data_IF_992591422143
#
_entry.id   IF_992591422143
#
_cell.length_a   1.000
_cell.length_b   1.000
_cell.length_c   1.000
_cell.angle_alpha   90.00
_cell.angle_beta   90.00
_cell.angle_gamma   90.00
#
_symmetry.space_group_name_H-M   'P 1'
#
loop_
_entity.id
_entity.type
_entity.pdbx_description
1 polymer ?
#
# COMPACT_ATOMS: atom_id res chain seq x y z
N UNK A 1 -21.25 3.66 15.92
CA UNK A 1 -21.02 3.42 14.50
C UNK A 1 -21.95 2.75 13.77
N UNK A 2 -21.89 1.29 14.34
CA UNK A 2 -22.94 0.35 13.35
C UNK A 2 -24.59 0.52 13.76
N UNK A 3 -24.97 1.04 14.77
CA UNK A 3 -26.10 1.66 15.14
C UNK A 3 -26.43 3.33 14.31
N UNK A 4 -25.75 3.94 14.19
CA UNK A 4 -25.73 5.14 13.68
C UNK A 4 -26.24 5.08 12.57
N UNK A 5 -25.15 3.88 11.66
CA UNK A 5 -25.46 3.59 10.19
C UNK A 5 -26.45 3.43 10.19
N UNK A 6 -27.02 2.02 10.66
CA UNK A 6 -28.21 1.86 11.00
C UNK A 6 -29.64 2.78 11.02
N UNK A 7 -29.52 3.69 11.69
CA UNK A 7 -29.91 5.21 11.39
C UNK A 7 -30.19 6.13 10.10
N UNK A 8 -28.96 6.11 9.93
CA UNK A 8 -29.38 6.88 8.85
C UNK A 8 -29.30 6.39 7.48
N UNK A 9 -29.30 4.97 7.15
CA UNK A 9 -29.19 4.15 6.18
C UNK A 9 -30.23 3.23 5.70
N UNK A 10 -30.70 2.91 6.93
CA UNK A 10 -32.61 2.19 7.42
C UNK A 10 -31.90 0.78 6.81
N UNK A 11 -31.11 0.71 6.14
CA UNK A 11 -30.87 -0.87 4.98
C UNK A 11 -29.49 -1.10 4.76
N UNK A 12 -28.82 -2.16 5.63
CA UNK A 12 -27.38 -2.25 4.71
C UNK A 12 -27.39 -2.27 3.12
N UNK A 13 -28.38 -2.59 2.47
CA UNK A 13 -28.10 -2.63 0.97
C UNK A 13 -28.22 -1.36 0.89
N UNK A 14 -28.41 -0.06 1.33
CA UNK A 14 -28.26 1.29 1.28
C UNK A 14 -27.21 1.76 1.34
N UNK A 15 -26.06 0.76 2.35
CA UNK A 15 -24.61 1.82 2.32
C UNK A 15 -24.26 1.82 1.07
N UNK A 16 -23.73 3.14 0.89
CA UNK A 16 -22.82 3.48 -0.02
C UNK A 16 -21.21 2.65 -0.09
N UNK A 17 -20.91 2.44 -0.97
CA UNK A 17 -19.72 1.60 -1.31
C UNK A 17 -18.54 2.21 -0.75
N UNK A 18 -18.16 3.41 -0.75
CA UNK A 18 -16.86 4.32 -0.54
C UNK A 18 -17.04 4.15 1.32
N UNK A 19 -18.65 4.26 1.27
CA UNK A 19 -18.34 4.32 3.05
C UNK A 19 -18.69 3.15 3.71
N UNK A 20 -18.74 2.09 2.76
CA UNK A 20 -18.34 0.71 2.96
C UNK A 20 -17.06 0.47 3.37
N UNK A 21 -16.31 0.50 2.30
CA UNK A 21 -14.95 0.43 2.08
C UNK A 21 -13.95 1.18 3.66
N UNK A 22 -14.40 1.86 4.33
CA UNK A 22 -13.43 2.36 5.22
C UNK A 22 -14.50 2.42 6.69
N UNK A 23 -15.74 2.10 6.85
CA UNK A 23 -16.43 1.52 7.92
C UNK A 23 -16.72 -0.28 8.10
N UNK A 24 -15.95 -0.69 7.00
CA UNK A 24 -16.05 -2.39 6.46
C UNK A 24 -14.27 -3.05 8.22
N UNK A 25 -14.51 -3.59 8.72
CA UNK A 25 -13.85 -3.84 10.00
C UNK A 25 -12.78 -4.66 9.21
N UNK A 26 -11.30 -3.64 9.53
CA UNK A 26 -10.30 -4.08 9.07
C UNK A 26 -9.37 -5.50 8.95
N UNK A 27 -8.79 -6.38 8.91
CA UNK A 27 -8.18 -7.36 9.10
C UNK A 27 -7.04 -7.32 9.78
N UNK A 28 -6.53 -8.58 10.35
CA UNK A 28 -5.22 -8.64 11.57
C UNK A 28 -3.89 -8.14 10.60
N UNK A 29 -4.24 -8.18 9.27
CA UNK A 29 -2.65 -8.21 8.52
C UNK A 29 -3.00 -6.86 7.97
N UNK A 30 -4.17 -6.10 7.69
CA UNK A 30 -4.23 -4.76 7.24
C UNK A 30 -5.31 -3.82 7.69
N UNK A 31 -4.96 -3.02 7.32
CA UNK A 31 -5.73 -1.63 8.34
C UNK A 31 -7.46 -1.23 7.68
N UNK A 32 -7.11 -2.68 6.03
CA UNK A 32 -8.37 -2.36 5.32
C UNK A 32 -9.05 -3.76 5.52
N UNK A 33 -10.64 -3.90 5.41
CA UNK A 33 -11.39 -4.86 5.24
C UNK A 33 -11.32 -5.60 4.10
N UNK A 34 -11.75 -6.31 3.76
CA UNK A 34 -12.05 -8.15 2.56
C UNK A 34 -12.36 -7.06 1.29
N UNK A 35 -13.48 -6.65 1.77
CA UNK A 35 -14.12 -5.69 0.20
C UNK A 35 -13.11 -4.90 -0.20
N UNK A 36 -12.25 -4.30 0.54
CA UNK A 36 -10.85 -3.38 -0.35
C UNK A 36 -10.56 -4.22 -1.31
N UNK A 37 -10.17 -4.75 -0.16
CA UNK A 37 -8.75 -5.77 -1.28
C UNK A 37 -9.67 -6.83 -2.35
N UNK A 38 -10.27 -7.30 -2.38
CA UNK A 38 -11.32 -7.82 -3.00
C UNK A 38 -11.36 -7.40 -4.30
N UNK A 39 -11.90 -5.98 -4.15
CA UNK A 39 -12.18 -4.99 -5.51
C UNK A 39 -10.60 -4.22 -5.83
N UNK A 40 -10.04 -4.13 -4.98
CA UNK A 40 -8.69 -3.33 -5.31
C UNK A 40 -7.94 -3.89 -6.18
N UNK A 41 -7.50 -5.36 -5.67
CA UNK A 41 -6.58 -6.03 -5.97
C UNK A 41 -6.52 -6.38 -7.43
N UNK A 42 -7.77 -7.10 -8.36
CA UNK A 42 -8.07 -6.48 -9.78
C UNK A 42 -7.55 -5.51 -10.69
N UNK A 43 -7.96 -4.54 -9.91
CA UNK A 43 -7.89 -2.97 -10.87
C UNK A 43 -6.85 -2.70 -10.65
N UNK A 44 -5.71 -2.40 -9.50
CA UNK A 44 -4.39 -2.58 -9.48
C UNK A 44 -3.28 -3.31 -10.37
N UNK A 45 -3.49 -4.85 -10.38
CA UNK A 45 -2.78 -5.76 -11.09
C UNK A 45 -3.29 -5.95 -12.87
N UNK A 46 -4.24 -4.87 -13.07
CA UNK A 46 -4.80 -5.21 -14.43
C UNK A 46 -3.91 -3.60 -14.80
N UNK A 47 -4.64 -2.93 -13.97
CA UNK A 47 -3.40 -1.46 -14.29
C UNK A 47 -1.92 -1.76 -14.67
N UNK A 48 -1.48 -2.24 -13.40
CA UNK A 48 0.45 -2.77 -13.52
C UNK A 48 0.70 -3.94 -14.88
N UNK A 49 -0.40 -5.11 -14.98
CA UNK A 49 -0.40 -6.02 -15.98
C UNK A 49 -0.54 -5.27 -17.52
N UNK A 50 -1.77 -4.92 -17.58
CA UNK A 50 -1.97 -4.04 -19.27
C UNK A 50 -0.93 -3.24 -19.49
N UNK A 51 0.00 -2.61 -18.77
CA UNK A 51 1.18 -1.85 -19.59
C UNK A 51 1.53 -2.51 -21.19
N UNK A 52 1.79 -1.85 -21.97
CA UNK A 52 1.99 -2.29 -23.14
C UNK A 52 3.43 -3.00 -22.99
N UNK A 53 4.64 -2.09 -22.18
CA UNK A 53 5.92 -2.57 -21.66
C UNK A 53 5.75 -4.11 -21.13
N UNK A 54 4.52 -4.76 -20.42
CA UNK A 54 4.85 -6.03 -20.24
C UNK A 54 4.22 -6.91 -21.03
N UNK A 55 3.95 -6.50 -22.23
CA UNK A 55 3.74 -7.26 -23.93
C UNK A 55 4.48 -8.54 -23.95
N UNK A 56 4.78 -9.15 -24.77
CA UNK A 56 6.13 -10.03 -25.30
C UNK A 56 6.60 -9.59 -26.74
N UNK A 57 6.16 -8.50 -27.29
CA UNK A 57 6.19 -7.71 -27.76
C UNK A 57 7.77 -7.09 -27.66
N UNK A 58 7.26 -6.11 -26.17
CA UNK A 58 8.60 -5.49 -26.11
C UNK A 58 8.92 -5.93 -24.42
N UNK A 59 8.52 -6.86 -24.27
CA UNK A 59 9.47 -7.11 -22.64
C UNK A 59 10.39 -7.84 -23.65
N UNK A 60 11.76 -7.36 -23.88
CA UNK A 60 13.06 -7.59 -24.39
C UNK A 60 13.77 -6.45 -24.05
N UNK A 61 15.12 -7.26 -23.88
CA UNK A 61 16.37 -6.21 -24.14
C UNK A 61 16.25 -4.97 -24.95
N UNK A 62 16.10 -5.08 -25.98
CA UNK A 62 16.01 -4.14 -26.94
C UNK A 62 14.94 -3.43 -26.83
N UNK A 63 14.21 -3.22 -26.21
CA UNK A 63 13.37 -2.39 -25.84
C UNK A 63 14.10 -1.03 -24.87
N UNK A 64 15.07 -1.55 -23.93
CA UNK A 64 15.35 -1.06 -22.87
C UNK A 64 16.86 -0.48 -23.31
N UNK A 65 17.25 -0.59 -24.39
CA UNK A 65 18.77 -0.51 -25.17
C UNK A 65 19.43 -1.57 -24.41
N UNK A 66 19.29 -2.70 -24.70
CA UNK A 66 20.07 -3.73 -24.48
C UNK A 66 20.08 -4.45 -22.80
N UNK A 67 20.78 -5.09 -22.66
CA UNK A 67 20.85 -6.31 -21.34
C UNK A 67 20.94 -5.44 -20.09
N UNK A 68 22.37 -4.47 -20.23
CA UNK A 68 22.22 -3.26 -19.35
C UNK A 68 21.07 -2.64 -19.00
N UNK A 69 20.39 -1.96 -19.70
CA UNK A 69 18.73 -1.72 -19.32
C UNK A 69 18.08 -2.35 -18.54
N UNK A 70 17.85 -3.58 -19.17
CA UNK A 70 17.35 -4.71 -19.17
C UNK A 70 17.09 -5.64 -17.53
N UNK A 71 18.21 -5.16 -17.05
CA UNK A 71 18.96 -5.92 -15.91
C UNK A 71 18.34 -4.68 -14.88
N UNK A 72 18.75 -3.30 -15.21
CA UNK A 72 18.03 -1.87 -14.00
C UNK A 72 16.51 -2.08 -14.28
N UNK A 73 15.85 -2.80 -14.85
CA UNK A 73 14.42 -2.93 -14.54
C UNK A 73 14.25 -3.97 -13.89
N UNK A 74 14.58 -5.72 -14.36
CA UNK A 74 14.31 -6.69 -13.55
C UNK A 74 14.78 -6.46 -11.89
N UNK A 75 16.48 -5.55 -12.16
CA UNK A 75 16.76 -5.83 -10.31
C UNK A 75 16.26 -4.30 -9.61
N UNK A 76 15.39 -3.93 -10.02
CA UNK A 76 15.14 -2.23 -9.72
C UNK A 76 14.20 -3.15 -8.31
N UNK A 77 14.40 -1.92 -6.87
CA UNK A 77 13.93 -1.93 -5.85
C UNK A 77 14.02 -0.54 -5.41
N UNK A 78 13.27 -0.50 -4.14
CA UNK A 78 13.10 1.16 -3.24
C UNK A 78 14.76 1.31 -3.15
N UNK A 79 15.45 0.81 -2.52
CA UNK A 79 16.52 1.21 -1.86
C UNK A 79 17.46 1.54 -2.94
N UNK A 80 17.42 0.88 -4.15
CA UNK A 80 18.42 1.04 -5.27
C UNK A 80 18.29 2.25 -5.58
N UNK A 81 16.57 3.09 -5.86
CA UNK A 81 16.23 4.14 -6.89
C UNK A 81 16.78 5.06 -5.46
N UNK A 82 16.43 4.98 -4.30
CA UNK A 82 16.97 6.01 -3.64
C UNK A 82 18.49 6.04 -3.35
N UNK A 83 18.98 5.39 -2.82
CA UNK A 83 20.83 5.43 -2.22
C UNK A 83 21.61 5.49 -3.85
N UNK A 84 20.53 5.29 -5.11
CA UNK A 84 21.41 5.42 -6.43
C UNK A 84 21.51 7.67 -6.91
N UNK A 85 20.87 7.77 -5.77
CA UNK A 85 20.08 9.20 -6.42
C UNK A 85 19.61 10.35 -5.66
N UNK A 86 20.12 10.09 -4.32
CA UNK A 86 20.63 10.99 -3.10
C UNK A 86 22.44 11.34 -3.03
N UNK A 87 22.53 12.45 -2.78
CA UNK A 87 23.78 12.86 -2.21
C UNK A 87 23.91 12.08 -0.46
N UNK A 88 25.35 12.05 -0.67
CA UNK A 88 25.54 11.28 0.76
C UNK A 88 25.39 9.66 1.09
N UNK A 89 25.64 9.12 2.54
CA UNK A 89 24.83 7.80 2.97
C UNK A 89 24.16 7.45 2.65
N UNK A 90 23.39 6.30 2.16
CA UNK A 90 22.21 5.81 1.90
C UNK A 90 21.37 5.38 3.49
N UNK A 91 20.19 6.34 3.38
CA UNK A 91 19.64 6.26 4.68
C UNK A 91 18.81 5.03 4.83
N UNK A 92 18.21 4.43 5.96
CA UNK A 92 17.12 3.41 5.95
C UNK A 92 16.02 3.69 4.76
N UNK A 93 15.98 2.77 3.73
CA UNK A 93 14.62 3.01 2.64
C UNK A 93 13.77 2.07 2.83
N UNK A 94 12.46 1.99 3.41
CA UNK A 94 11.64 0.81 3.83
C UNK A 94 10.31 1.32 3.52
N UNK A 95 9.57 0.03 3.58
CA UNK A 95 7.48 0.64 3.40
C UNK A 95 7.46 0.34 4.78
N UNK A 96 8.12 -0.11 5.52
CA UNK A 96 7.69 -0.39 6.86
C UNK A 96 8.48 0.06 8.24
N UNK A 97 7.87 0.90 9.22
CA UNK A 97 8.54 1.66 10.30
C UNK A 97 9.32 0.33 10.95
N UNK A 98 10.34 0.69 11.03
CA UNK A 98 11.54 -0.02 12.24
C UNK A 98 10.81 -0.45 13.62
N UNK A 99 10.83 -1.91 14.00
CA UNK A 99 10.07 -2.13 15.14
C UNK A 99 10.50 -1.40 16.57
N UNK A 100 12.03 -0.63 16.72
CA UNK A 100 11.99 -0.29 17.63
C UNK A 100 11.78 1.53 17.59
N UNK A 101 11.50 1.77 16.44
CA UNK A 101 10.61 3.66 16.80
C UNK A 101 8.95 2.66 16.35
N UNK A 102 8.58 1.76 16.25
CA UNK A 102 7.14 1.54 15.98
C UNK A 102 6.94 1.30 17.47
N UNK A 103 7.57 0.51 18.33
CA UNK A 103 7.42 0.26 20.00
C UNK A 103 7.70 1.82 20.59
N UNK A 104 8.42 2.65 20.02
CA UNK A 104 8.32 3.93 21.00
C UNK A 104 7.24 4.61 20.75
N UNK A 105 7.06 4.64 19.76
CA UNK A 105 5.57 5.34 19.12
C UNK A 105 4.25 5.28 20.20
N UNK A 106 4.20 3.81 20.19
CA UNK A 106 2.88 2.99 20.88
C UNK A 106 3.22 2.97 22.13
N UNK A 107 4.54 3.50 23.19
CA UNK A 107 4.51 3.50 24.56
C UNK A 107 3.90 5.18 24.50
N UNK A 108 4.62 5.75 23.87
CA UNK A 108 4.10 7.34 24.21
C UNK A 108 2.93 7.38 23.85
N UNK A 109 1.94 6.85 23.02
CA UNK A 109 0.40 6.67 22.50
C UNK A 109 -0.23 6.63 23.59
N UNK A 110 0.80 5.10 24.50
CA UNK A 110 -0.32 4.80 25.51
C UNK A 110 -0.17 5.45 26.95
N UNK A 111 0.96 6.14 26.93
CA UNK A 111 0.68 7.04 28.22
C UNK A 111 -0.17 8.57 27.81
N UNK A 112 0.03 8.70 26.53
CA UNK A 112 -1.04 10.23 26.39
C UNK A 112 -2.62 10.04 26.23
N UNK A 113 -3.09 8.48 25.96
CA UNK A 113 -4.63 8.24 26.22
C UNK A 113 -4.85 7.65 27.49
N UNK A 114 -3.85 7.66 28.69
CA UNK A 114 -4.38 7.47 30.03
C UNK A 114 -4.33 9.31 30.74
N UNK A 115 -3.84 10.51 30.00
CA UNK A 115 -3.63 11.01 30.57
C UNK A 115 -5.10 12.62 29.98
N UNK A 116 -5.58 11.40 28.76
CA UNK A 116 -7.12 12.16 28.34
C UNK A 116 -8.33 11.22 28.92
N UNK A 117 -7.91 10.15 29.86
CA UNK A 117 -9.36 9.52 30.81
C UNK A 117 -9.28 9.90 32.41
#
# INVERSE_FOLDING_TARGET
MAAELQEIYGDVNAVDLYVGFFIEKGLTTSPFGITMIAFGAPYSLRGLLSNPVSSPTYWKPSTFGGDVGFDIVKTASLEKLFCQNISGKCPLVTFTVPDNIARETRKVLAENTKDEL
#
